data_IF_446684553365
#
_entry.id   IF_446684553365
#
_cell.length_a   1.000
_cell.length_b   1.000
_cell.length_c   1.000
_cell.angle_alpha   90.00
_cell.angle_beta   90.00
_cell.angle_gamma   90.00
#
_symmetry.space_group_name_H-M   'P 1'
#
loop_
_entity.id
_entity.type
_entity.pdbx_description
1 polymer ?
#
# COMPACT_ATOMS: atom_id res chain seq x y z
N UNK A 1 -3.00 -15.11 17.76
CA UNK A 1 -3.14 -15.35 16.31
C UNK A 1 -2.00 -14.70 15.27
N UNK A 2 -0.89 -15.05 14.97
CA UNK A 2 0.15 -14.54 14.57
C UNK A 2 -0.36 -13.91 12.29
N UNK A 3 -1.21 -12.94 12.41
CA UNK A 3 -1.23 -12.53 11.00
C UNK A 3 -0.42 -12.99 10.38
N UNK A 4 -0.42 -14.44 9.35
CA UNK A 4 0.20 -14.26 7.80
C UNK A 4 0.48 -12.88 7.16
N UNK A 5 1.23 -12.36 6.75
CA UNK A 5 1.77 -11.01 6.41
C UNK A 5 1.70 -11.38 4.86
N UNK A 6 1.05 -12.49 4.43
CA UNK A 6 0.66 -12.66 3.00
C UNK A 6 -0.39 -11.98 2.21
N UNK A 7 -0.41 -11.53 1.48
CA UNK A 7 -1.63 -11.37 0.65
C UNK A 7 -2.38 -12.46 0.09
N UNK A 8 -4.13 -11.91 0.68
CA UNK A 8 -5.34 -13.05 -0.01
C UNK A 8 -4.95 -13.30 -1.33
N UNK A 9 -4.32 -12.79 -2.20
CA UNK A 9 -3.78 -13.25 -3.92
C UNK A 9 -2.40 -13.30 -3.52
N UNK A 10 -1.77 -14.13 -3.72
CA UNK A 10 -0.43 -14.35 -3.53
C UNK A 10 0.57 -13.63 -4.85
N UNK A 11 -0.69 -13.38 -6.29
CA UNK A 11 0.18 -13.22 -7.19
C UNK A 11 -0.06 -11.55 -7.07
N UNK A 12 -0.74 -10.76 -6.28
CA UNK A 12 -0.95 -9.36 -5.98
C UNK A 12 0.48 -9.20 -5.17
N UNK A 13 1.15 -9.61 -4.57
CA UNK A 13 2.67 -9.29 -3.97
C UNK A 13 3.07 -8.11 -4.50
N UNK A 14 3.71 -8.61 -5.27
CA UNK A 14 5.00 -7.45 -6.51
C UNK A 14 3.93 -6.15 -6.85
N UNK A 15 2.71 -6.45 -6.81
CA UNK A 15 1.93 -5.09 -7.21
C UNK A 15 1.79 -4.29 -6.28
N UNK A 16 1.30 -5.16 -5.19
CA UNK A 16 0.91 -4.08 -3.66
C UNK A 16 2.44 -3.56 -3.08
N UNK A 17 4.00 -4.30 -3.50
CA UNK A 17 5.10 -3.60 -2.81
C UNK A 17 5.34 -2.65 -4.11
N UNK A 18 4.86 -2.55 -4.93
CA UNK A 18 5.08 -1.30 -5.82
C UNK A 18 4.11 -0.43 -5.34
N UNK A 19 3.04 -0.43 -5.09
CA UNK A 19 1.89 0.96 -4.76
C UNK A 19 2.37 1.27 -2.99
N UNK A 20 3.04 0.73 -2.31
CA UNK A 20 3.47 0.24 -1.32
C UNK A 20 4.94 1.73 -1.33
N UNK A 21 5.61 1.18 -1.93
CA UNK A 21 6.56 2.59 -2.44
C UNK A 21 6.20 3.62 -3.29
N UNK A 22 5.59 3.79 -3.86
CA UNK A 22 4.78 4.64 -4.90
C UNK A 22 4.12 5.95 -3.73
N UNK A 23 3.07 5.40 -2.92
CA UNK A 23 2.59 5.72 -1.79
C UNK A 23 3.80 6.55 -0.61
N UNK A 24 4.69 5.71 -0.29
CA UNK A 24 6.18 6.17 0.36
C UNK A 24 6.66 7.22 0.14
N UNK A 25 6.45 7.25 -1.54
CA UNK A 25 7.65 8.17 -2.43
C UNK A 25 6.65 9.89 -2.53
N UNK A 26 5.36 9.29 -2.56
CA UNK A 26 4.88 10.57 -2.41
C UNK A 26 4.66 11.14 -1.32
N UNK A 27 4.52 10.63 -0.13
CA UNK A 27 4.46 11.15 1.67
C UNK A 27 6.16 11.42 2.01
N UNK A 28 6.83 11.28 1.13
CA UNK A 28 8.86 11.69 1.40
C UNK A 28 9.57 10.75 2.01
N UNK A 29 8.73 9.46 2.70
CA UNK A 29 9.19 8.45 3.38
C UNK A 29 9.76 7.42 2.41
N UNK A 30 10.41 7.30 1.12
CA UNK A 30 10.51 6.75 0.51
C UNK A 30 12.34 6.32 0.83
N UNK A 31 12.99 7.20 0.73
CA UNK A 31 14.47 7.54 1.08
C UNK A 31 14.91 6.76 2.54
N UNK A 32 13.89 7.01 3.61
CA UNK A 32 14.03 6.89 4.88
C UNK A 32 13.71 4.89 4.53
N UNK A 33 12.69 4.68 4.10
CA UNK A 33 12.30 3.31 3.93
C UNK A 33 13.44 2.51 3.50
N UNK A 34 13.98 2.99 2.07
CA UNK A 34 14.85 2.66 1.33
C UNK A 34 16.11 2.42 1.94
N UNK A 35 17.03 3.43 3.38
CA UNK A 35 17.82 3.04 3.90
C UNK A 35 18.06 2.62 4.92
N UNK A 36 17.00 2.91 5.87
CA UNK A 36 16.58 1.97 7.37
C UNK A 36 15.58 0.70 7.10
N UNK A 37 14.69 0.85 6.19
CA UNK A 37 13.89 -0.40 6.15
C UNK A 37 12.33 0.05 6.47
N UNK A 38 11.62 -1.00 6.58
CA UNK A 38 10.00 -0.28 7.02
C UNK A 38 9.77 -0.74 8.76
N UNK A 39 11.10 -1.32 9.11
CA UNK A 39 11.26 -1.63 10.53
C UNK A 39 11.52 -0.46 11.38
N UNK A 40 12.20 0.59 10.99
CA UNK A 40 12.62 1.99 11.49
C UNK A 40 11.76 2.98 11.32
N UNK A 41 10.80 2.50 10.52
CA UNK A 41 9.59 3.62 10.26
C UNK A 41 8.55 4.01 11.68
N UNK A 42 8.31 5.18 12.31
CA UNK A 42 6.99 5.33 13.04
C UNK A 42 6.01 4.49 12.56
N UNK A 43 5.14 3.83 13.59
CA UNK A 43 4.19 3.07 13.50
C UNK A 43 2.97 4.23 12.64
N UNK A 44 2.88 5.67 13.14
CA UNK A 44 2.38 6.30 12.54
C UNK A 44 2.63 6.78 10.98
N UNK A 45 3.47 6.76 10.18
CA UNK A 45 4.31 6.13 9.27
C UNK A 45 3.66 5.83 8.35
N UNK A 46 4.19 4.50 9.07
CA UNK A 46 3.42 2.85 8.56
C UNK A 46 1.98 3.01 8.54
N UNK A 47 1.09 3.75 9.27
CA UNK A 47 -0.11 3.34 9.15
C UNK A 47 -0.84 4.69 8.32
N UNK A 48 0.16 5.95 8.20
CA UNK A 48 -0.47 6.61 6.66
C UNK A 48 -0.66 5.88 5.35
N UNK A 49 0.92 5.16 5.14
CA UNK A 49 1.33 4.19 3.83
C UNK A 49 0.08 3.45 3.74
N UNK A 50 -0.34 2.86 4.56
CA UNK A 50 -1.50 1.86 4.78
C UNK A 50 -2.80 2.20 4.42
N UNK A 51 -2.94 3.56 4.99
CA UNK A 51 -4.07 3.98 5.14
C UNK A 51 -4.39 4.47 3.66
N UNK A 52 -3.36 5.59 3.13
CA UNK A 52 -3.30 5.61 1.61
C UNK A 52 -3.13 4.37 0.24
N UNK A 53 -2.71 3.33 0.54
CA UNK A 53 -2.97 2.35 -0.42
C UNK A 53 -4.43 1.52 -0.09
N UNK A 54 -5.08 1.95 0.83
CA UNK A 54 -6.48 1.39 0.81
C UNK A 54 -7.51 1.70 0.62
N UNK A 55 -7.10 3.40 0.95
CA UNK A 55 -8.07 4.65 -0.23
C UNK A 55 -7.89 4.41 -1.48
N UNK A 56 -6.82 4.92 -2.19
CA UNK A 56 -6.73 4.42 -3.59
C UNK A 56 -7.35 2.91 -4.36
N UNK A 57 -7.21 2.08 -3.49
CA UNK A 57 -7.86 0.44 -3.83
C UNK A 57 -8.99 0.61 -4.03
N UNK A 58 -9.60 1.31 -3.13
CA UNK A 58 -11.28 1.02 -2.63
C UNK A 58 -11.64 2.38 -3.87
N UNK A 59 -10.62 3.50 -4.36
CA UNK A 59 -11.09 4.62 -5.28
C UNK A 59 -10.99 4.07 -6.88
N UNK A 60 -9.98 2.90 -7.35
CA UNK A 60 -10.05 2.10 -8.17
C UNK A 60 -11.06 1.19 -8.24
N UNK A 61 -11.34 0.79 -7.48
CA UNK A 61 -12.63 -0.17 -7.45
C UNK A 61 -14.11 0.17 -7.78
N UNK A 62 -14.46 1.56 -6.82
CA UNK A 62 -15.20 2.02 -7.38
C UNK A 62 -15.30 2.49 -8.98
N UNK A 63 -14.06 2.86 -8.87
CA UNK A 63 -13.73 3.10 -10.75
C UNK A 63 -14.19 1.89 -11.22
N UNK A 64 -13.99 1.35 -10.60
CA UNK A 64 -13.81 -0.37 -12.02
C UNK A 64 -15.80 -0.61 -11.99
N UNK A 65 -16.16 -0.54 -10.82
CA UNK A 65 -17.51 -0.73 -10.79
C UNK A 65 -18.13 0.50 -11.80
N UNK A 66 -18.10 1.77 -11.76
CA UNK A 66 -18.84 2.72 -12.27
C UNK A 66 -18.68 2.32 -13.89
N UNK A 67 -17.39 2.31 -14.62
CA UNK A 67 -17.09 2.11 -15.66
C UNK A 67 -17.48 0.92 -16.19
N UNK A 68 -18.32 -0.29 -15.44
CA UNK A 68 -18.59 -1.63 -15.75
C UNK A 68 -19.87 -1.12 -16.06
N UNK A 69 -20.87 -0.27 -15.73
CA UNK A 69 -22.23 -0.05 -15.97
C UNK A 69 -22.35 1.05 -17.81
N UNK A 70 -21.64 1.08 -18.36
CA UNK A 70 -21.70 1.76 -19.49
C UNK A 70 -21.98 0.76 -20.73
#
# INVERSE_FOLDING_TARGET
MARSNKPVNPGAENALDRMKFEIASELGIAETVRQNGWATMTSADCGRVGGQMVRRMIEQYESSISNTQQ
#
